data_IF_884916099305
#
_entry.id   IF_884916099305
#
_cell.length_a   1.000
_cell.length_b   1.000
_cell.length_c   1.000
_cell.angle_alpha   90.00
_cell.angle_beta   90.00
_cell.angle_gamma   90.00
#
_symmetry.space_group_name_H-M   'P 1'
#
loop_
_entity.id
_entity.type
_entity.pdbx_description
1 polymer ?
#
# COMPACT_ATOMS: atom_id res chain seq x y z
N UNK A 1 33.44 23.93 -39.33
CA UNK A 1 32.18 23.63 -38.39
C UNK A 1 31.81 23.07 -37.14
N UNK A 2 31.33 23.51 -36.33
CA UNK A 2 31.76 23.35 -34.91
C UNK A 2 30.59 22.25 -34.74
N UNK A 3 30.90 21.19 -34.22
CA UNK A 3 30.13 20.17 -33.61
C UNK A 3 29.56 20.57 -32.34
N UNK A 4 28.64 21.10 -32.10
CA UNK A 4 27.38 21.27 -30.85
C UNK A 4 27.78 19.72 -30.39
N UNK A 5 28.04 19.60 -29.12
CA UNK A 5 27.82 18.25 -28.63
C UNK A 5 26.97 18.74 -27.45
N UNK A 6 25.43 17.98 -28.40
CA UNK A 6 24.45 18.76 -27.38
C UNK A 6 24.52 17.62 -25.74
N UNK A 7 24.69 18.02 -24.97
CA UNK A 7 25.09 17.54 -23.44
C UNK A 7 24.09 17.14 -23.29
N UNK A 8 23.45 15.81 -23.58
CA UNK A 8 21.91 15.77 -22.76
C UNK A 8 22.23 15.10 -21.29
N UNK A 9 22.50 16.28 -20.21
CA UNK A 9 21.57 16.38 -19.01
C UNK A 9 21.16 15.52 -18.63
N UNK A 10 21.08 14.08 -18.29
CA UNK A 10 19.85 13.02 -18.17
C UNK A 10 19.45 14.14 -16.51
N UNK A 11 18.38 14.90 -16.80
CA UNK A 11 17.85 14.75 -15.61
C UNK A 11 17.64 14.15 -14.21
N UNK A 12 18.34 14.43 -13.09
CA UNK A 12 18.87 13.01 -12.17
C UNK A 12 17.23 13.05 -11.83
N UNK A 13 16.73 12.01 -11.92
CA UNK A 13 15.89 11.11 -11.25
C UNK A 13 15.49 11.64 -9.65
N UNK A 14 14.46 12.34 -9.23
CA UNK A 14 14.74 12.44 -7.80
C UNK A 14 14.42 10.99 -7.01
N UNK A 15 14.83 10.83 -6.06
CA UNK A 15 14.57 9.40 -5.35
C UNK A 15 14.37 9.86 -3.75
N UNK A 16 12.97 9.44 -3.10
CA UNK A 16 12.44 10.23 -2.38
C UNK A 16 13.70 9.98 -0.98
N UNK A 17 13.58 10.25 0.14
CA UNK A 17 14.46 10.10 1.33
C UNK A 17 13.83 10.39 2.76
N UNK A 18 12.93 10.63 2.33
CA UNK A 18 12.15 11.43 3.93
C UNK A 18 10.75 10.57 3.58
N UNK A 19 10.34 9.95 4.74
CA UNK A 19 8.48 9.07 5.11
C UNK A 19 7.99 10.35 5.15
N UNK A 20 6.88 10.30 4.06
CA UNK A 20 5.61 11.47 4.26
C UNK A 20 5.97 12.83 3.28
N UNK A 21 7.16 12.38 2.42
CA UNK A 21 7.03 13.16 1.85
C UNK A 21 6.78 13.33 0.10
N UNK A 22 5.89 14.72 -0.72
CA UNK A 22 5.55 14.17 -1.33
C UNK A 22 6.34 13.37 -2.46
N UNK A 23 5.40 12.49 -3.12
CA UNK A 23 6.11 12.24 -4.25
C UNK A 23 5.36 11.03 -4.99
N UNK A 24 5.60 10.91 -6.45
CA UNK A 24 4.44 9.96 -7.42
C UNK A 24 3.10 10.14 -7.25
N UNK A 25 2.93 11.20 -6.87
CA UNK A 25 1.34 11.61 -7.26
C UNK A 25 0.66 11.10 -5.75
N UNK A 26 1.52 11.20 -4.60
CA UNK A 26 1.08 10.59 -3.24
C UNK A 26 2.36 10.65 -2.08
N UNK A 27 2.44 10.21 -0.91
CA UNK A 27 3.45 10.22 -0.08
C UNK A 27 4.06 9.02 -0.25
N UNK A 28 5.61 9.31 0.11
CA UNK A 28 6.70 8.47 -0.25
C UNK A 28 6.36 7.51 1.45
N UNK A 29 6.17 6.24 1.21
CA UNK A 29 6.02 5.42 2.49
C UNK A 29 7.28 4.28 3.09
N UNK A 30 8.40 4.42 2.47
CA UNK A 30 9.57 4.01 2.58
C UNK A 30 10.11 3.15 0.93
N UNK A 31 10.98 2.07 1.50
CA UNK A 31 11.84 1.54 0.45
C UNK A 31 11.28 -0.20 0.27
N UNK A 32 11.29 -0.61 -1.01
CA UNK A 32 10.60 -2.33 -0.99
C UNK A 32 11.90 -2.61 -1.71
N UNK A 33 12.53 -4.23 -1.57
CA UNK A 33 13.15 -4.53 -2.33
C UNK A 33 12.60 -5.71 -2.65
N UNK A 34 12.12 -6.73 -4.06
CA UNK A 34 12.37 -7.58 -4.52
C UNK A 34 12.67 -8.17 -6.07
N UNK A 35 13.63 -9.14 -6.11
CA UNK A 35 14.01 -9.59 -7.40
C UNK A 35 14.94 -8.72 -7.80
N UNK A 36 15.94 -8.54 -7.08
CA UNK A 36 16.58 -7.88 -6.68
C UNK A 36 16.72 -6.19 -7.34
N UNK A 37 15.68 -5.38 -7.38
CA UNK A 37 15.23 -4.57 -7.79
C UNK A 37 14.49 -3.74 -6.65
N UNK A 38 15.02 -2.31 -6.53
CA UNK A 38 14.22 -1.49 -5.59
C UNK A 38 13.39 -0.55 -6.03
N UNK A 39 12.06 -0.29 -4.78
CA UNK A 39 11.38 0.42 -5.18
C UNK A 39 10.83 1.55 -4.22
N UNK A 40 10.50 2.37 -4.39
CA UNK A 40 9.58 3.15 -3.56
C UNK A 40 8.06 3.07 -2.97
N UNK A 41 7.68 2.73 -2.20
CA UNK A 41 6.46 2.31 -1.76
C UNK A 41 5.79 4.07 -1.86
N UNK A 42 4.69 4.38 -2.32
CA UNK A 42 4.08 5.74 -2.57
C UNK A 42 2.42 5.41 -2.38
N UNK A 43 2.13 5.95 -1.21
CA UNK A 43 0.60 5.73 -0.80
C UNK A 43 -0.38 7.12 -1.06
N UNK A 44 -1.54 6.79 -1.72
CA UNK A 44 -2.13 7.50 -2.05
C UNK A 44 -2.36 8.93 -1.12
N UNK A 45 -2.71 9.99 -1.71
CA UNK A 45 -3.53 11.03 -0.97
C UNK A 45 -4.90 10.71 -0.43
N UNK A 46 -5.33 10.66 0.71
CA UNK A 46 -6.44 10.19 1.43
C UNK A 46 -7.76 10.76 0.50
N UNK A 47 -7.91 11.70 0.16
CA UNK A 47 -8.62 12.89 -0.78
C UNK A 47 -8.85 11.86 -1.83
N UNK A 48 -8.14 11.68 -2.71
CA UNK A 48 -7.73 11.39 -3.99
C UNK A 48 -7.91 9.71 -4.20
N UNK A 49 -7.26 8.96 -2.67
CA UNK A 49 -7.02 7.15 -3.44
C UNK A 49 -7.73 6.90 -2.02
N UNK A 50 -8.47 7.48 -1.30
CA UNK A 50 -8.86 6.57 -0.29
C UNK A 50 -10.44 6.51 -0.49
N UNK A 51 -10.73 4.90 -0.53
CA UNK A 51 -12.78 4.95 -0.75
C UNK A 51 -13.13 5.53 0.12
N UNK A 52 -14.29 6.61 -0.16
CA UNK A 52 -14.86 7.59 0.50
C UNK A 52 -16.04 6.97 1.76
N UNK A 53 -15.89 5.01 1.36
CA UNK A 53 -16.61 4.33 2.87
C UNK A 53 -15.80 2.91 2.67
N UNK A 54 -16.44 2.32 3.47
CA UNK A 54 -15.93 0.73 3.37
C UNK A 54 -16.72 0.35 2.06
N UNK A 55 -15.82 -0.78 1.74
CA UNK A 55 -16.31 -1.38 0.04
C UNK A 55 -16.26 -3.29 0.74
N UNK A 56 -17.04 -4.25 -0.26
CA UNK A 56 -16.66 -5.54 0.19
C UNK A 56 -15.36 -5.75 -1.13
N UNK A 57 -14.62 -7.01 -0.66
CA UNK A 57 -14.08 -7.70 -1.82
C UNK A 57 -14.42 -9.01 -1.54
N UNK A 58 -15.17 -9.55 -2.40
CA UNK A 58 -15.84 -11.05 -2.19
C UNK A 58 -14.56 -11.84 -2.81
N UNK A 59 -14.23 -12.84 -2.58
CA UNK A 59 -13.25 -13.55 -2.35
C UNK A 59 -13.56 -14.79 -3.66
N UNK A 60 -15.11 -14.82 -3.78
CA UNK A 60 -15.59 -15.67 -4.94
C UNK A 60 -15.34 -14.67 -6.04
N UNK A 61 -15.58 -13.66 -6.36
CA UNK A 61 -15.32 -13.32 -7.25
C UNK A 61 -13.85 -12.79 -7.83
N UNK A 62 -12.89 -13.02 -6.97
CA UNK A 62 -11.85 -13.38 -7.41
C UNK A 62 -10.49 -14.35 -7.32
N UNK A 63 -11.38 -15.67 -7.04
CA UNK A 63 -11.20 -16.93 -6.41
C UNK A 63 -9.85 -17.05 -6.26
N UNK A 64 -8.62 -17.90 -6.84
CA UNK A 64 -7.42 -17.72 -6.20
C UNK A 64 -6.09 -16.59 -6.56
N UNK A 65 -6.73 -15.19 -7.38
CA UNK A 65 -5.63 -14.82 -8.10
C UNK A 65 -5.33 -13.57 -6.64
N UNK A 66 -4.60 -13.03 -6.92
CA UNK A 66 -3.56 -12.27 -5.72
C UNK A 66 -2.80 -12.90 -4.89
N UNK A 67 -1.71 -13.89 -5.44
CA UNK A 67 -1.02 -14.40 -4.17
C UNK A 67 0.10 -13.93 -4.02
N UNK A 68 0.48 -12.75 -4.06
CA UNK A 68 1.91 -12.01 -3.99
C UNK A 68 1.69 -11.50 -2.94
N UNK A 69 2.61 -11.83 -1.79
CA UNK A 69 2.80 -10.61 -0.70
C UNK A 69 3.57 -9.36 -0.65
N UNK A 70 4.13 -8.95 -1.68
CA UNK A 70 4.40 -7.61 -1.94
C UNK A 70 4.48 -6.68 -3.43
N UNK A 71 3.59 -7.72 -4.19
CA UNK A 71 3.21 -6.81 -5.49
C UNK A 71 1.76 -6.58 -5.66
N UNK A 72 1.53 -5.67 -4.78
CA UNK A 72 -0.15 -5.06 -4.68
C UNK A 72 -0.60 -4.95 -6.18
N UNK A 73 0.08 -4.46 -7.03
CA UNK A 73 0.29 -4.09 -8.34
C UNK A 73 -0.60 -5.31 -9.31
N UNK A 74 0.33 -6.55 -9.30
CA UNK A 74 0.48 -7.37 -10.10
C UNK A 74 -0.87 -8.11 -9.47
N UNK A 75 -1.29 -8.54 -8.51
CA UNK A 75 -2.13 -9.11 -7.75
C UNK A 75 -3.78 -8.05 -8.00
N UNK A 76 -3.75 -6.92 -8.05
CA UNK A 76 -5.04 -6.19 -8.63
C UNK A 76 -5.52 -6.29 -10.13
N UNK A 77 -4.26 -6.71 -10.70
CA UNK A 77 -4.44 -6.90 -11.90
C UNK A 77 -5.14 -8.08 -12.12
N UNK A 78 -4.40 -9.31 -11.56
CA UNK A 78 -4.68 -10.36 -11.54
C UNK A 78 -6.40 -10.64 -10.99
N UNK A 79 -6.63 -9.97 -10.35
CA UNK A 79 -7.75 -9.65 -9.71
C UNK A 79 -8.87 -9.01 -10.57
N UNK A 80 -8.96 -7.83 -11.28
CA UNK A 80 -9.05 -6.84 -12.34
C UNK A 80 -9.73 -7.97 -13.09
N UNK A 81 -8.62 -8.58 -13.79
CA UNK A 81 -9.14 -8.98 -15.10
C UNK A 81 -10.11 -10.32 -15.00
N UNK A 82 -10.50 -10.79 -13.58
CA UNK A 82 -11.70 -12.06 -13.42
C UNK A 82 -12.88 -11.57 -13.15
N UNK A 83 -13.15 -9.86 -12.89
CA UNK A 83 -14.32 -8.92 -12.61
C UNK A 83 -15.04 -8.82 -14.11
N UNK A 84 -16.22 -9.39 -13.78
CA UNK A 84 -17.54 -9.03 -14.61
C UNK A 84 -18.60 -7.39 -14.26
N UNK A 85 -19.30 -7.00 -14.93
CA UNK A 85 -19.74 -6.02 -14.63
C UNK A 85 -20.65 -5.79 -13.50
N UNK A 86 -20.82 -6.70 -12.69
CA UNK A 86 -22.08 -6.81 -12.20
C UNK A 86 -20.91 -7.74 -10.62
N UNK A 87 -19.71 -7.68 -10.84
CA UNK A 87 -18.95 -8.40 -9.45
C UNK A 87 -19.07 -7.41 -7.82
N UNK A 88 -18.47 -7.60 -7.10
CA UNK A 88 -18.83 -7.10 -5.92
C UNK A 88 -17.25 -7.25 -5.50
N UNK A 89 -16.45 -6.32 -6.09
CA UNK A 89 -15.36 -6.29 -5.83
C UNK A 89 -14.65 -4.62 -5.60
N UNK A 90 -15.58 -3.39 -5.13
CA UNK A 90 -15.33 -2.35 -5.66
C UNK A 90 -14.06 -1.89 -5.49
N UNK A 91 -13.04 -2.24 -4.15
CA UNK A 91 -11.93 -2.22 -3.97
C UNK A 91 -10.85 -2.40 -4.72
N UNK A 92 -11.29 -3.38 -5.68
CA UNK A 92 -10.15 -3.75 -6.99
C UNK A 92 -10.14 -2.58 -7.80
N UNK A 93 -11.81 -2.80 -8.46
CA UNK A 93 -12.30 -1.31 -9.93
C UNK A 93 -11.44 -0.11 -9.25
N UNK A 94 -12.19 0.11 -8.03
CA UNK A 94 -11.27 1.49 -7.38
C UNK A 94 -9.94 1.50 -7.53
N UNK A 95 -8.82 0.87 -7.08
CA UNK A 95 -7.50 0.98 -7.37
C UNK A 95 -7.19 0.85 -8.37
N UNK A 96 -7.38 0.00 -9.29
CA UNK A 96 -7.06 -0.15 -10.48
C UNK A 96 -7.62 0.71 -11.72
N UNK A 97 -8.64 1.35 -11.29
CA UNK A 97 -9.56 2.65 -12.66
C UNK A 97 -8.48 3.95 -11.89
N UNK A 98 -7.72 4.14 -11.12
CA UNK A 98 -7.28 5.41 -10.39
C UNK A 98 -6.29 5.72 -11.03
N UNK A 99 -6.74 7.10 -11.59
CA UNK A 99 -5.37 8.29 -11.98
C UNK A 99 -5.55 9.44 -11.29
N UNK A 100 -4.14 9.47 -10.26
CA UNK A 100 -3.98 10.82 -9.67
C UNK A 100 -2.30 11.38 -10.29
N UNK A 101 -2.55 11.99 -10.51
CA UNK A 101 -1.29 13.18 -10.69
C UNK A 101 -0.62 12.28 -12.10
N UNK A 102 -2.02 12.27 -13.06
CA UNK A 102 -0.93 11.99 -13.97
C UNK A 102 -0.85 10.13 -14.27
N UNK A 103 -0.34 9.21 -13.17
CA UNK A 103 0.00 8.19 -12.45
C UNK A 103 -1.67 7.00 -12.72
N UNK A 104 -1.47 5.89 -13.59
CA UNK A 104 -2.30 4.86 -13.88
C UNK A 104 -2.06 3.30 -12.83
N UNK A 105 -1.22 3.54 -11.97
CA UNK A 105 -0.18 2.36 -11.85
C UNK A 105 -0.77 2.34 -10.38
N UNK A 106 -1.76 2.72 -9.69
CA UNK A 106 -2.36 2.56 -8.47
C UNK A 106 -2.81 1.30 -8.33
N UNK A 107 -3.00 0.31 -7.32
CA UNK A 107 -3.27 -0.70 -6.60
C UNK A 107 -3.82 -0.96 -5.50
N UNK A 108 -4.37 -1.88 -5.01
CA UNK A 108 -4.87 -2.50 -3.70
C UNK A 108 -3.44 -2.54 -2.96
N UNK A 109 -3.18 -2.46 -2.14
CA UNK A 109 -1.47 -2.61 -1.28
C UNK A 109 -1.48 -4.31 -1.26
N UNK A 110 -0.53 -4.96 -0.98
CA UNK A 110 -0.56 -5.55 -0.98
C UNK A 110 0.05 -6.39 0.47
N UNK A 111 -0.16 -7.67 1.84
CA UNK A 111 -0.35 -7.61 2.77
C UNK A 111 1.15 -6.79 3.18
N UNK A 112 2.56 -7.16 2.78
CA UNK A 112 4.06 -6.80 3.26
C UNK A 112 3.53 -4.87 2.98
N UNK A 113 2.99 -4.89 1.51
CA UNK A 113 2.94 -3.07 1.62
C UNK A 113 2.26 -2.58 2.40
N UNK A 114 1.14 -3.42 2.73
CA UNK A 114 0.45 -2.43 4.29
C UNK A 114 1.02 -2.34 5.33
N UNK A 115 2.13 -3.27 5.31
CA UNK A 115 3.11 -3.81 6.66
C UNK A 115 3.49 -2.48 6.58
N UNK A 116 4.25 -1.86 6.04
CA UNK A 116 5.44 -0.99 5.45
C UNK A 116 4.31 0.66 5.57
N UNK A 117 3.20 0.36 5.35
CA UNK A 117 2.22 2.30 5.33
C UNK A 117 1.83 1.21 6.69
N UNK A 118 1.83 0.90 8.09
CA UNK A 118 1.49 0.88 9.10
C UNK A 118 2.95 1.42 9.70
N UNK A 119 4.04 0.95 9.82
CA UNK A 119 4.63 1.62 10.04
C UNK A 119 6.03 2.58 9.74
N UNK A 120 5.39 2.88 9.16
CA UNK A 120 5.38 4.88 8.21
C UNK A 120 4.42 5.39 8.85
N UNK A 121 3.29 5.09 8.89
CA UNK A 121 2.33 5.93 9.36
C UNK A 121 1.11 5.79 10.55
N UNK A 122 1.47 4.91 11.19
CA UNK A 122 0.67 4.46 12.50
C UNK A 122 0.19 5.29 13.37
N UNK A 123 -1.11 5.51 13.19
CA UNK A 123 -1.98 7.10 13.73
C UNK A 123 -1.91 7.44 15.10
N UNK A 124 -2.09 6.11 15.84
CA UNK A 124 -2.30 6.34 17.34
C UNK A 124 -0.90 5.56 18.29
N UNK A 125 -1.39 6.03 19.84
CA UNK A 125 -0.32 5.10 20.23
C UNK A 125 -0.61 3.60 20.75
N UNK A 126 -1.35 3.31 20.41
CA UNK A 126 -2.22 1.77 20.83
C UNK A 126 -1.12 0.53 20.78
N UNK A 127 -0.87 -0.03 22.11
CA UNK A 127 0.05 -1.31 21.72
C UNK A 127 0.16 -1.91 20.10
N UNK A 128 1.45 -2.36 19.74
CA UNK A 128 1.09 -3.05 18.51
C UNK A 128 0.59 -4.50 19.03
N UNK A 129 0.22 -5.31 17.82
CA UNK A 129 0.11 -6.74 18.11
C UNK A 129 1.23 -7.49 17.28
N UNK A 130 1.69 -8.52 18.55
CA UNK A 130 2.69 -9.18 18.72
C UNK A 130 2.48 -10.79 18.37
N UNK A 131 1.57 -10.92 17.72
CA UNK A 131 0.76 -12.51 17.38
C UNK A 131 0.52 -13.03 16.08
N UNK A 132 1.23 -11.93 15.09
CA UNK A 132 1.41 -12.30 13.91
C UNK A 132 2.56 -12.38 13.40
N UNK A 133 2.83 -12.63 12.15
CA UNK A 133 3.78 -12.84 11.40
C UNK A 133 4.17 -11.34 10.99
N UNK A 134 4.93 -10.58 11.52
CA UNK A 134 4.73 -9.15 11.27
C UNK A 134 6.28 -8.67 10.86
N UNK A 135 6.92 -9.58 10.56
CA UNK A 135 8.56 -9.06 10.06
C UNK A 135 8.09 -8.98 8.14
N UNK A 136 9.10 -8.00 7.86
CA UNK A 136 8.83 -7.92 6.17
C UNK A 136 10.01 -7.59 5.76
N UNK A 137 10.08 -8.90 4.77
CA UNK A 137 11.63 -9.57 4.12
C UNK A 137 11.94 -8.57 3.02
N UNK A 138 10.65 -7.90 2.67
CA UNK A 138 10.80 -6.92 1.29
C UNK A 138 10.52 -5.74 1.56
N UNK A 139 10.79 -5.05 2.97
CA UNK A 139 11.51 -3.51 2.92
C UNK A 139 12.60 -3.43 2.67
N UNK A 140 13.25 -2.28 2.85
CA UNK A 140 14.88 -2.21 2.47
C UNK A 140 15.01 -0.49 3.21
N UNK A 141 15.89 -1.10 4.51
CA UNK A 141 15.91 -2.77 5.11
C UNK A 141 15.03 -3.38 5.56
N UNK A 142 15.19 -4.66 5.24
CA UNK A 142 14.20 -5.78 6.34
C UNK A 142 13.83 -5.18 7.43
N UNK A 143 12.73 -5.82 7.92
CA UNK A 143 12.32 -5.47 9.38
C UNK A 143 11.88 -6.63 9.57
N UNK A 144 12.27 -6.73 11.19
CA UNK A 144 11.76 -7.65 12.20
C UNK A 144 10.31 -7.50 12.62
N UNK A 145 9.72 -8.42 13.38
CA UNK A 145 8.65 -8.96 13.88
C UNK A 145 8.32 -7.53 14.87
N UNK A 146 6.92 -7.31 14.97
CA UNK A 146 6.79 -5.71 15.65
C UNK A 146 7.27 -6.11 17.13
N UNK A 147 7.01 -5.50 18.04
CA UNK A 147 7.28 -5.57 19.57
C UNK A 147 6.00 -4.55 20.06
N UNK A 148 5.41 -4.12 21.13
CA UNK A 148 4.11 -3.78 21.44
C UNK A 148 4.48 -2.36 21.68
N UNK A 149 5.83 -1.32 21.23
CA UNK A 149 5.96 -0.48 21.28
C UNK A 149 6.79 0.09 19.74
N UNK A 150 7.18 -0.83 19.11
CA UNK A 150 7.61 -0.79 17.32
C UNK A 150 7.16 -1.65 16.45
N UNK A 151 6.43 -0.54 16.07
CA UNK A 151 6.43 0.53 15.15
C UNK A 151 6.08 1.74 16.54
N UNK A 152 6.67 2.36 16.31
CA UNK A 152 6.27 3.71 17.16
C UNK A 152 5.30 4.52 16.47
N UNK A 153 4.28 5.34 17.01
CA UNK A 153 3.05 6.28 16.48
C UNK A 153 4.19 6.97 15.68
N UNK A 154 3.06 7.70 14.26
CA UNK A 154 3.70 8.48 13.46
C UNK A 154 4.60 9.84 13.92
N UNK A 155 5.57 10.43 13.40
CA UNK A 155 5.84 11.77 14.15
C UNK A 155 4.97 13.10 12.87
N UNK A 156 4.72 12.75 12.17
CA UNK A 156 3.74 13.30 11.22
C UNK A 156 2.60 13.85 11.13
N UNK A 157 2.67 14.76 11.28
CA UNK A 157 1.08 15.44 12.31
C UNK A 157 -0.19 14.98 11.00
N UNK A 158 -0.13 15.05 9.80
CA UNK A 158 -1.33 14.76 8.81
C UNK A 158 -1.36 13.50 8.88
N UNK A 159 -0.45 12.58 9.28
CA UNK A 159 -0.82 10.98 9.38
C UNK A 159 -1.13 10.63 10.74
N UNK A 160 -1.48 11.47 12.07
CA UNK A 160 -1.51 10.92 13.23
C UNK A 160 -3.28 10.86 13.12
N UNK A 161 -3.99 10.42 14.35
CA UNK A 161 -4.68 10.06 14.20
C UNK A 161 -6.08 11.43 14.72
N UNK A 162 -6.63 11.68 13.54
CA UNK A 162 -7.33 13.04 13.49
C UNK A 162 -6.83 13.83 12.25
N UNK A 163 -5.71 13.08 11.59
CA UNK A 163 -4.74 14.40 10.76
C UNK A 163 -5.54 13.90 9.46
N UNK A 164 -5.73 14.97 8.24
CA UNK A 164 -6.44 14.93 7.35
C UNK A 164 -5.41 13.84 6.04
N UNK A 165 -4.76 13.25 6.44
CA UNK A 165 -3.99 11.59 5.93
C UNK A 165 -3.95 10.76 6.93
N UNK A 166 -4.35 10.88 8.09
CA UNK A 166 -4.60 9.57 8.91
C UNK A 166 -5.28 8.24 8.73
N UNK A 167 -4.97 7.23 8.70
CA UNK A 167 -5.36 6.07 8.73
C UNK A 167 -6.28 6.04 9.65
N UNK A 168 -7.81 5.22 9.17
CA UNK A 168 -9.01 5.13 10.26
C UNK A 168 -7.98 4.37 11.39
N UNK A 169 -8.55 5.04 12.45
CA UNK A 169 -8.65 4.26 14.03
C UNK A 169 -9.62 3.21 13.59
N UNK A 170 -9.25 1.95 14.90
CA UNK A 170 -10.40 0.99 14.71
C UNK A 170 -10.74 0.21 12.98
N UNK A 171 -10.09 0.70 12.44
CA UNK A 171 -10.90 -0.22 11.14
C UNK A 171 -9.51 -0.65 10.29
N UNK A 172 -10.37 -1.50 9.65
CA UNK A 172 -9.00 -2.69 8.72
C UNK A 172 -9.49 -2.18 7.59
N UNK A 173 -8.11 -2.36 6.69
CA UNK A 173 -7.59 -2.60 5.32
C UNK A 173 -7.65 -3.25 4.44
N UNK A 174 -8.55 -3.21 3.33
CA UNK A 174 -8.09 -4.52 2.60
C UNK A 174 -7.00 -4.59 1.74
N UNK A 175 -6.10 -5.54 1.69
CA UNK A 175 -5.27 -5.91 1.12
C UNK A 175 -5.59 -7.10 -0.24
N UNK A 176 -4.75 -6.80 -1.07
CA UNK A 176 -4.87 -7.41 -2.35
C UNK A 176 -4.23 -8.96 -2.20
N UNK A 177 -3.80 -9.40 -1.29
CA UNK A 177 -2.91 -10.73 -0.96
C UNK A 177 -4.00 -11.61 -0.35
N UNK A 178 -4.21 -12.66 -1.53
CA UNK A 178 -5.13 -13.72 -1.38
C UNK A 178 -4.02 -15.31 -1.76
N UNK A 179 -3.93 -15.37 -0.43
CA UNK A 179 -3.33 -16.81 -0.41
C UNK A 179 -4.04 -17.54 0.71
N UNK A 180 -5.24 -18.58 0.14
CA UNK A 180 -5.99 -19.10 0.87
C UNK A 180 -7.46 -18.65 1.60
N UNK A 181 -7.10 -17.52 1.84
CA UNK A 181 -7.81 -15.67 2.46
C UNK A 181 -7.46 -14.91 2.11
N UNK A 182 -8.40 -13.79 1.52
CA UNK A 182 -8.29 -12.40 1.59
C UNK A 182 -7.50 -11.87 3.20
N UNK A 183 -6.64 -11.32 3.07
CA UNK A 183 -5.91 -10.66 3.97
C UNK A 183 -6.66 -9.01 4.31
N UNK A 184 -6.06 -8.60 5.49
CA UNK A 184 -6.57 -7.25 5.98
C UNK A 184 -5.80 -6.95 6.93
N UNK A 185 -5.42 -5.24 6.84
CA UNK A 185 -4.68 -4.74 7.95
C UNK A 185 -5.20 -3.54 9.40
N UNK A 186 -5.21 -4.33 10.26
CA UNK A 186 -5.87 -3.03 11.27
C UNK A 186 -4.93 -2.24 11.65
N UNK A 187 -5.00 -0.49 11.30
CA UNK A 187 -4.09 0.66 11.36
C UNK A 187 -4.27 1.03 12.91
N UNK A 188 -5.41 -0.02 13.93
CA UNK A 188 -4.56 0.80 15.31
C UNK A 188 -2.97 -0.48 16.02
N UNK A 189 -3.29 -1.54 15.66
CA UNK A 189 -2.18 -2.52 16.27
C UNK A 189 -1.33 -2.62 15.41
N UNK A 190 -1.84 -2.51 13.80
CA UNK A 190 -0.98 -3.58 12.92
C UNK A 190 -1.12 -4.98 12.90
N UNK A 191 -1.98 -5.41 13.72
CA UNK A 191 -2.43 -6.97 13.62
C UNK A 191 -2.89 -7.25 12.11
N UNK A 192 -2.72 -8.29 11.43
CA UNK A 192 -3.25 -8.80 10.26
C UNK A 192 -4.42 -10.01 10.49
N UNK A 193 -5.50 -9.35 9.45
CA UNK A 193 -6.71 -10.44 9.64
C UNK A 193 -7.04 -11.14 8.25
N UNK A 194 -6.89 -12.39 8.70
CA UNK A 194 -8.02 -13.42 7.36
C UNK A 194 -8.93 -13.93 8.20
N UNK A 195 -9.66 -14.26 6.64
CA UNK A 195 -10.93 -14.88 6.57
C UNK A 195 -12.00 -14.28 7.03
N UNK A 196 -12.19 -12.72 7.05
CA UNK A 196 -14.02 -12.55 7.40
C UNK A 196 -14.94 -13.17 6.56
N UNK A 197 -16.10 -12.81 7.13
CA UNK A 197 -17.46 -13.23 6.09
C UNK A 197 -17.18 -12.23 5.14
N UNK A 198 -17.62 -13.56 3.83
CA UNK A 198 -17.72 -12.87 2.56
C UNK A 198 -18.55 -11.68 2.61
N UNK A 199 -18.09 -10.61 1.99
CA UNK A 199 -18.66 -9.24 2.28
C UNK A 199 -18.84 -8.08 2.88
N UNK A 200 -17.85 -8.37 4.32
CA UNK A 200 -17.54 -7.46 4.93
C UNK A 200 -17.06 -6.45 5.04
N UNK A 201 -17.57 -5.06 4.65
CA UNK A 201 -17.05 -3.67 4.13
C UNK A 201 -15.61 -3.14 4.57
N UNK A 202 -14.70 -3.49 4.20
CA UNK A 202 -13.75 -2.42 5.36
C UNK A 202 -13.07 -1.50 3.98
N UNK A 203 -12.18 -0.36 4.68
CA UNK A 203 -11.50 0.60 3.70
C UNK A 203 -10.25 0.00 2.58
N UNK A 204 -9.91 1.05 1.77
CA UNK A 204 -9.18 0.95 0.77
C UNK A 204 -8.23 2.32 0.63
N UNK A 205 -7.25 2.24 0.72
CA UNK A 205 -5.97 3.17 -0.01
C UNK A 205 -4.82 2.39 -0.61
N UNK A 206 -5.25 3.51 -2.04
CA UNK A 206 -4.66 3.02 -3.03
C UNK A 206 -3.30 3.24 -3.07
N UNK A 207 -2.42 2.57 -2.91
CA UNK A 207 -0.70 2.40 -3.47
C UNK A 207 0.21 2.77 -4.70
N UNK A 208 1.30 3.05 -5.05
CA UNK A 208 1.99 2.41 -5.97
C UNK A 208 3.32 2.32 -6.29
N UNK A 209 3.89 1.39 -6.94
CA UNK A 209 5.44 1.06 -6.60
C UNK A 209 6.38 1.49 -7.60
N UNK A 210 7.20 2.72 -7.32
CA UNK A 210 7.70 3.48 -8.31
C UNK A 210 9.15 2.54 -8.45
N UNK A 211 9.66 2.30 -9.38
CA UNK A 211 11.15 1.57 -9.88
C UNK A 211 12.01 2.64 -9.42
N UNK A 212 13.05 2.51 -8.70
CA UNK A 212 14.11 2.68 -8.24
C UNK A 212 15.54 2.64 -9.02
N UNK A 213 15.88 3.81 -9.93
CA UNK A 213 17.03 3.38 -11.24
C UNK A 213 18.06 3.11 -10.11
N UNK A 214 19.05 1.85 -10.54
CA UNK A 214 20.61 1.30 -9.26
C UNK A 214 21.75 1.92 -9.80
#
# INVERSE_FOLDING_TARGET
MSQLSKILRRASVYIPTVIGEEYGGGYFAGYMRADSQRYALVVAKKADGEYPSRVSLLKAAVGSAGASMWNGRANTEEMYALLDSGSAADAIRFCYELTIGGYTDWALPATQQADLLYRAFKPGDTANSTQSDTANPYADPSTGPYTASSPSVTTLANFKAGGSEAFQTLAQYWTSTNNITLYRRLFTTGAIGGGGPPGDPYYVRAVRMVKIPG
#
